data_IF_741286713990
#
_entry.id   IF_741286713990
#
_cell.length_a   1.000
_cell.length_b   1.000
_cell.length_c   1.000
_cell.angle_alpha   90.00
_cell.angle_beta   90.00
_cell.angle_gamma   90.00
#
_symmetry.space_group_name_H-M   'P 1'
#
loop_
_entity.id
_entity.type
_entity.pdbx_description
1 polymer ?
#
# COMPACT_ATOMS: atom_id res chain seq x y z
N UNK A 1 19.61 19.97 -36.42
CA UNK A 1 19.36 20.13 -35.53
C UNK A 1 17.88 19.40 -34.73
N UNK A 2 18.63 18.09 -34.63
CA UNK A 2 17.32 17.36 -34.03
C UNK A 2 16.63 17.62 -32.88
N UNK A 3 15.06 17.71 -33.30
CA UNK A 3 14.24 17.48 -31.89
C UNK A 3 13.96 15.76 -31.60
N UNK A 4 13.75 14.97 -30.68
CA UNK A 4 13.56 14.03 -29.87
C UNK A 4 12.42 14.14 -29.22
N UNK A 5 11.60 13.41 -30.38
CA UNK A 5 9.94 13.48 -29.74
C UNK A 5 10.19 11.99 -29.60
N UNK A 6 9.80 11.41 -28.10
CA UNK A 6 9.54 10.41 -27.81
C UNK A 6 8.35 10.19 -27.74
N UNK A 7 7.76 9.20 -28.13
CA UNK A 7 6.15 8.71 -27.54
C UNK A 7 5.91 7.96 -27.15
N UNK A 8 5.32 7.63 -25.81
CA UNK A 8 4.39 6.74 -25.35
C UNK A 8 5.39 5.12 -24.89
N UNK A 9 4.91 4.94 -23.48
CA UNK A 9 4.00 3.50 -23.21
C UNK A 9 4.02 3.79 -21.70
N UNK A 10 2.84 3.90 -21.05
CA UNK A 10 2.61 3.71 -19.51
C UNK A 10 2.24 2.15 -19.40
N UNK A 11 2.62 1.65 -18.78
CA UNK A 11 2.18 -0.21 -18.11
C UNK A 11 2.97 -0.71 -16.90
N UNK A 12 2.41 -0.66 -15.83
CA UNK A 12 1.22 -1.12 -15.30
C UNK A 12 0.55 -0.45 -14.20
N UNK A 13 -0.10 0.78 -14.67
CA UNK A 13 -1.29 1.09 -13.87
C UNK A 13 -2.45 -0.12 -13.34
N UNK A 14 -1.80 -0.93 -12.37
CA UNK A 14 -2.91 -1.83 -12.11
C UNK A 14 -4.16 -1.15 -12.28
N UNK A 15 -5.42 -1.88 -13.04
CA UNK A 15 -6.58 -1.08 -13.19
C UNK A 15 -7.77 -1.22 -12.21
N UNK A 16 -7.98 -0.02 -11.67
CA UNK A 16 -9.28 0.15 -11.63
C UNK A 16 -10.47 -1.16 -10.92
N UNK A 17 -11.00 -0.13 -9.53
CA UNK A 17 -12.43 -0.18 -9.89
C UNK A 17 -12.70 0.39 -8.36
N UNK A 18 -13.34 1.66 -8.23
CA UNK A 18 -14.30 2.36 -7.95
C UNK A 18 -15.30 2.83 -8.74
N UNK A 19 -16.41 1.88 -8.83
CA UNK A 19 -17.90 2.70 -9.02
C UNK A 19 -18.99 1.02 -8.81
N UNK A 20 -19.88 2.36 -7.76
CA UNK A 20 -20.78 1.56 -7.74
C UNK A 20 -21.49 0.32 -8.28
N UNK A 21 -22.26 -0.12 -6.84
CA UNK A 21 -23.42 -1.30 -7.39
C UNK A 21 -24.62 -0.68 -5.88
N UNK A 22 -25.38 0.37 -6.14
CA UNK A 22 -26.37 0.67 -5.54
C UNK A 22 -27.84 -0.14 -6.81
N UNK A 23 -28.60 -0.58 -5.69
CA UNK A 23 -30.14 -0.94 -6.27
C UNK A 23 -30.01 -2.52 -7.09
N UNK A 24 -31.51 -3.36 -6.21
CA UNK A 24 -32.17 -4.48 -6.99
C UNK A 24 -31.59 -5.56 -7.24
N UNK A 25 -32.15 -7.00 -6.76
CA UNK A 25 -33.78 -6.83 -6.64
C UNK A 25 -33.46 -7.81 -5.52
N UNK A 26 -34.71 -7.53 -4.82
CA UNK A 26 -36.14 -8.44 -3.94
C UNK A 26 -36.41 -10.00 -5.23
N UNK A 27 -36.74 -10.69 -4.20
CA UNK A 27 -37.39 -12.11 -4.39
C UNK A 27 -37.39 -13.13 -2.92
N UNK A 28 -38.03 -13.19 -2.21
CA UNK A 28 -38.77 -14.09 -2.01
C UNK A 28 -38.50 -16.12 -2.09
N UNK A 29 -38.83 -16.98 -0.63
CA UNK A 29 -39.48 -17.24 0.21
C UNK A 29 -38.65 -18.50 0.68
N UNK A 30 -38.15 -18.98 1.80
CA UNK A 30 -39.44 -19.19 2.65
C UNK A 30 -38.66 -20.21 3.71
N UNK A 31 -39.28 -20.20 5.23
CA UNK A 31 -39.16 -20.87 6.68
C UNK A 31 -37.93 -22.22 6.31
N UNK A 32 -37.30 -23.08 7.19
CA UNK A 32 -37.61 -23.53 8.71
C UNK A 32 -36.81 -23.54 9.55
N UNK A 33 -37.21 -22.88 10.97
CA UNK A 33 -36.00 -22.67 12.06
C UNK A 33 -36.18 -24.63 12.93
N UNK A 34 -35.53 -25.10 13.96
CA UNK A 34 -33.67 -25.09 14.27
C UNK A 34 -33.93 -26.21 15.19
N UNK A 35 -32.91 -26.69 15.45
CA UNK A 35 -32.16 -27.15 16.51
C UNK A 35 -32.84 -28.93 17.50
N UNK A 36 -31.88 -29.64 17.99
CA UNK A 36 -30.55 -29.74 18.72
C UNK A 36 -29.82 -30.46 19.28
N UNK A 37 -28.53 -30.96 19.55
CA UNK A 37 -27.85 -31.48 20.74
C UNK A 37 -27.72 -32.68 20.72
N UNK A 38 -25.88 -32.93 21.02
CA UNK A 38 -25.46 -33.27 21.94
C UNK A 38 -24.80 -34.71 22.30
N UNK A 39 -23.62 -35.45 21.90
CA UNK A 39 -22.90 -35.86 23.08
C UNK A 39 -21.47 -36.89 22.56
N UNK A 40 -20.62 -36.31 22.80
CA UNK A 40 -19.36 -37.01 23.20
C UNK A 40 -19.01 -38.59 23.03
N UNK A 41 -17.76 -38.66 22.39
CA UNK A 41 -16.50 -39.26 23.39
C UNK A 41 -15.21 -39.44 22.24
N UNK A 42 -14.27 -39.20 22.68
CA UNK A 42 -12.83 -39.55 22.71
C UNK A 42 -11.95 -40.77 21.58
N UNK A 43 -10.78 -39.94 21.04
CA UNK A 43 -9.43 -40.49 21.16
C UNK A 43 -9.65 -41.05 19.26
N UNK A 44 -8.67 -40.18 18.96
CA UNK A 44 -7.14 -40.39 18.33
C UNK A 44 -6.65 -39.67 17.10
N UNK A 45 -5.72 -38.39 17.69
CA UNK A 45 -4.78 -38.12 16.77
C UNK A 45 -4.19 -39.31 15.59
N UNK A 46 -4.14 -37.98 14.72
CA UNK A 46 -2.99 -38.32 13.61
C UNK A 46 -2.66 -36.45 13.54
N UNK A 47 -1.58 -36.37 13.47
CA UNK A 47 -0.67 -35.51 13.39
C UNK A 47 -1.24 -35.04 11.28
N UNK A 48 -2.26 -34.28 10.95
CA UNK A 48 -2.29 -33.56 9.91
C UNK A 48 -1.29 -32.43 9.76
N UNK A 49 -0.23 -32.61 9.42
CA UNK A 49 0.41 -31.43 8.86
C UNK A 49 -0.15 -30.60 7.62
N UNK A 50 -0.99 -30.27 7.78
CA UNK A 50 -1.70 -29.18 6.93
C UNK A 50 -2.00 -27.79 7.51
N UNK A 51 -0.56 -27.62 7.08
CA UNK A 51 -0.10 -25.88 7.34
C UNK A 51 -0.96 -25.17 6.14
N UNK A 52 -2.28 -24.92 6.74
CA UNK A 52 -2.88 -23.92 6.11
C UNK A 52 -2.12 -22.77 6.37
N UNK A 53 -2.03 -22.60 4.95
CA UNK A 53 -1.21 -21.13 4.09
C UNK A 53 -2.18 -20.23 4.55
N UNK A 54 -1.60 -19.07 5.70
CA UNK A 54 -2.06 -17.90 6.12
C UNK A 54 -3.30 -17.43 4.92
N UNK A 55 -4.20 -16.70 5.09
CA UNK A 55 -5.10 -16.35 4.33
C UNK A 55 -4.54 -14.75 3.87
N UNK A 56 -4.10 -14.21 2.82
CA UNK A 56 -4.21 -13.56 1.92
C UNK A 56 -4.43 -12.21 2.77
N UNK A 57 -5.35 -12.24 3.88
CA UNK A 57 -6.22 -10.90 4.68
C UNK A 57 -5.03 -10.98 5.97
N UNK A 58 -4.17 -11.93 6.11
CA UNK A 58 -2.82 -11.99 7.27
C UNK A 58 -1.86 -11.94 7.30
N UNK A 59 -0.94 -11.20 6.07
CA UNK A 59 0.06 -10.86 5.56
C UNK A 59 0.24 -9.65 5.42
N UNK A 60 0.53 -9.17 4.62
CA UNK A 60 1.06 -7.22 4.19
C UNK A 60 0.12 -6.44 5.12
N UNK A 61 -1.12 -6.37 5.89
CA UNK A 61 -2.05 -5.70 6.19
C UNK A 61 -2.23 -5.96 7.84
N UNK A 62 -1.78 -6.91 8.05
CA UNK A 62 -2.08 -7.42 10.03
C UNK A 62 -1.23 -6.70 10.50
N UNK A 63 -1.28 -6.25 11.76
CA UNK A 63 0.05 -6.19 12.98
C UNK A 63 1.45 -7.16 12.49
N UNK A 64 1.99 -6.02 12.84
CA UNK A 64 3.62 -6.62 13.07
C UNK A 64 3.49 -8.15 14.24
N UNK A 65 3.71 -9.13 14.11
CA UNK A 65 3.62 -10.63 15.24
C UNK A 65 4.27 -11.15 15.90
N UNK A 66 5.82 -10.69 15.93
CA UNK A 66 7.09 -10.07 16.48
C UNK A 66 7.55 -9.21 16.04
N UNK A 67 8.52 -8.53 17.01
CA UNK A 67 9.51 -7.50 16.99
C UNK A 67 10.33 -8.02 15.48
N UNK A 68 10.54 -6.94 14.62
CA UNK A 68 11.45 -7.18 13.54
C UNK A 68 12.60 -7.83 14.05
N UNK A 69 14.01 -9.20 13.64
CA UNK A 69 14.51 -9.83 14.31
C UNK A 69 15.44 -8.72 14.01
N UNK A 70 16.97 -8.00 14.74
CA UNK A 70 17.62 -7.60 14.77
C UNK A 70 18.15 -7.16 13.62
N UNK A 71 18.02 -7.64 12.21
CA UNK A 71 18.34 -7.19 10.82
C UNK A 71 17.96 -5.49 10.51
N UNK A 72 18.94 -5.32 9.83
CA UNK A 72 18.58 -4.21 9.38
C UNK A 72 17.70 -4.02 8.17
N UNK A 73 16.80 -2.99 8.00
CA UNK A 73 16.27 -2.42 6.75
C UNK A 73 16.30 -3.74 5.24
N UNK A 74 17.52 -3.44 4.92
CA UNK A 74 18.14 -4.15 3.38
C UNK A 74 18.11 -5.76 3.71
N UNK A 75 18.21 -6.03 4.90
CA UNK A 75 18.67 -7.75 5.36
C UNK A 75 17.06 -8.18 5.69
N UNK A 76 16.39 -7.52 6.05
CA UNK A 76 14.48 -7.36 5.52
C UNK A 76 14.39 -7.69 4.55
N UNK A 77 13.98 -7.06 3.58
CA UNK A 77 13.58 -6.61 2.24
C UNK A 77 14.63 -7.93 1.71
N UNK A 78 15.20 -8.15 1.98
CA UNK A 78 16.32 -9.09 1.32
C UNK A 78 15.47 -10.55 1.35
N UNK A 79 15.30 -11.14 2.83
CA UNK A 79 14.59 -12.02 3.49
C UNK A 79 13.27 -12.01 2.40
N UNK A 80 12.44 -11.32 2.87
CA UNK A 80 11.04 -11.03 2.01
C UNK A 80 11.14 -11.39 0.66
N UNK A 81 12.09 -10.81 -0.39
CA UNK A 81 12.29 -11.19 -1.67
C UNK A 81 12.48 -12.70 -2.03
N UNK A 82 13.24 -13.24 -1.12
CA UNK A 82 13.76 -14.41 -0.79
C UNK A 82 12.49 -15.48 -0.61
N UNK A 83 11.60 -15.37 0.44
CA UNK A 83 10.80 -16.23 0.98
C UNK A 83 9.43 -15.76 -0.27
N UNK A 84 9.79 -14.83 -0.85
CA UNK A 84 8.61 -14.55 -1.88
C UNK A 84 8.69 -15.90 -3.26
N UNK A 85 10.16 -16.30 -3.49
CA UNK A 85 11.04 -16.53 -4.51
C UNK A 85 10.64 -18.22 -4.10
N UNK A 86 10.99 -18.58 -2.47
CA UNK A 86 10.35 -20.01 -1.78
C UNK A 86 9.19 -20.48 -2.38
N UNK A 87 8.00 -19.44 -1.73
CA UNK A 87 6.73 -19.76 -1.96
C UNK A 87 6.39 -20.09 -3.63
N UNK A 88 6.87 -19.61 -4.83
CA UNK A 88 5.92 -19.56 -5.65
C UNK A 88 7.14 -20.76 -6.45
N UNK A 89 8.40 -21.08 -5.49
CA UNK A 89 8.96 -22.46 -6.38
C UNK A 89 8.15 -23.82 -5.71
N UNK A 90 7.43 -23.50 -4.32
CA UNK A 90 6.79 -24.78 -3.40
C UNK A 90 5.48 -25.01 -3.67
N UNK A 91 5.06 -23.93 -4.22
CA UNK A 91 2.85 -24.06 -4.70
C UNK A 91 3.03 -23.92 -6.35
N UNK A 92 3.83 -23.54 -7.00
CA UNK A 92 3.49 -23.00 -8.42
C UNK A 92 3.36 -21.66 -8.71
N UNK A 93 3.04 -21.08 -9.69
CA UNK A 93 2.50 -20.34 -10.34
C UNK A 93 1.68 -19.73 -11.16
N UNK A 94 0.44 -18.95 -10.48
CA UNK A 94 -0.69 -19.01 -11.14
C UNK A 94 -0.96 -17.66 -11.95
N UNK A 95 -1.28 -18.09 -13.19
CA UNK A 95 -1.17 -16.93 -14.77
C UNK A 95 -2.26 -15.61 -13.81
N UNK A 96 -2.94 -15.91 -13.09
CA UNK A 96 -3.91 -14.57 -12.73
C UNK A 96 -4.33 -14.13 -11.28
N UNK A 97 -4.72 -13.32 -10.65
CA UNK A 97 -5.10 -13.14 -9.44
C UNK A 97 -5.61 -14.35 -8.59
N UNK A 98 -6.03 -15.16 -9.15
CA UNK A 98 -7.06 -16.08 -8.57
C UNK A 98 -6.23 -17.55 -9.13
N UNK A 99 -5.97 -17.86 -7.58
CA UNK A 99 -5.42 -19.33 -7.38
C UNK A 99 -6.07 -20.74 -7.87
N UNK A 100 -5.84 -21.46 -9.39
CA UNK A 100 -6.34 -22.93 -9.14
C UNK A 100 -5.71 -23.66 -8.16
N UNK A 101 -5.88 -24.46 -7.62
CA UNK A 101 -5.26 -26.08 -7.10
C UNK A 101 -4.28 -25.60 -6.04
N UNK A 102 -4.10 -24.62 -5.20
CA UNK A 102 -2.97 -24.41 -4.21
C UNK A 102 -1.91 -23.28 -4.80
N UNK A 103 -1.81 -23.28 -6.11
CA UNK A 103 -0.94 -22.17 -6.60
C UNK A 103 -0.89 -21.19 -6.27
N UNK A 104 -0.07 -19.73 -6.23
CA UNK A 104 0.34 -18.72 -6.07
C UNK A 104 0.53 -18.09 -7.06
N UNK A 105 -0.15 -16.73 -7.39
CA UNK A 105 0.11 -15.25 -8.27
C UNK A 105 1.17 -14.51 -7.66
N UNK A 106 1.97 -14.01 -8.22
CA UNK A 106 3.22 -13.52 -7.29
C UNK A 106 2.63 -12.31 -6.39
N UNK A 107 1.71 -11.53 -7.04
CA UNK A 107 1.78 -10.58 -5.23
C UNK A 107 0.74 -11.33 -4.29
N UNK A 108 0.30 -12.43 -4.58
CA UNK A 108 -0.06 -13.68 -3.47
C UNK A 108 1.08 -14.23 -2.59
N UNK A 109 2.22 -14.12 -3.45
CA UNK A 109 3.93 -14.75 -2.79
C UNK A 109 3.95 -13.53 -1.74
N UNK A 110 3.88 -12.45 -2.71
CA UNK A 110 4.81 -11.35 -1.31
C UNK A 110 4.08 -10.66 -0.54
N UNK A 111 2.70 -10.88 -0.63
CA UNK A 111 1.87 -11.00 0.74
C UNK A 111 1.69 -11.99 1.85
N UNK A 112 2.09 -12.64 1.32
CA UNK A 112 2.53 -13.93 2.08
C UNK A 112 3.47 -14.48 2.95
N UNK A 113 4.68 -13.84 1.87
CA UNK A 113 6.47 -13.79 2.57
C UNK A 113 6.04 -12.85 3.46
N UNK A 114 5.12 -12.01 3.74
CA UNK A 114 5.00 -10.36 4.53
C UNK A 114 5.37 -11.15 6.29
N UNK A 115 6.18 -10.53 6.57
CA UNK A 115 6.40 -10.77 8.01
C UNK A 115 6.79 -9.39 9.06
N UNK A 116 6.39 -8.35 8.07
CA UNK A 116 6.82 -7.01 8.60
C UNK A 116 6.03 -6.08 7.90
N UNK A 117 4.90 -5.34 8.31
CA UNK A 117 3.75 -4.62 7.63
C UNK A 117 4.49 -3.72 7.24
N UNK A 118 4.72 -3.48 5.75
CA UNK A 118 5.27 -2.47 4.99
C UNK A 118 6.20 -2.71 4.53
N UNK A 119 7.37 -3.33 5.09
CA UNK A 119 8.37 -4.23 4.22
C UNK A 119 7.85 -5.07 3.20
N UNK A 120 6.89 -5.80 2.93
CA UNK A 120 5.98 -5.91 1.65
C UNK A 120 5.91 -5.14 0.54
N UNK A 121 5.48 -4.08 0.90
CA UNK A 121 5.38 -2.36 0.29
C UNK A 121 6.06 -2.19 -0.67
N UNK A 122 7.14 -1.51 0.34
CA UNK A 122 8.94 -1.67 -0.55
C UNK A 122 9.36 -2.75 -1.27
N UNK A 123 9.65 -3.90 -0.94
CA UNK A 123 10.06 -5.21 -1.94
C UNK A 123 9.54 -5.04 -3.07
N UNK A 124 7.74 -5.14 -3.08
CA UNK A 124 6.50 -5.22 -4.30
C UNK A 124 7.38 -3.99 -5.37
N UNK A 125 7.16 -2.42 -4.87
CA UNK A 125 7.58 -1.45 -5.24
C UNK A 125 9.21 -1.52 -6.14
N UNK A 126 10.22 -2.00 -5.33
CA UNK A 126 11.30 -2.29 -5.02
C UNK A 126 11.77 -3.25 -6.70
N UNK A 127 10.91 -4.55 -6.71
CA UNK A 127 11.10 -5.73 -7.17
C UNK A 127 10.57 -4.94 -8.47
N UNK A 128 9.21 -4.37 -8.76
CA UNK A 128 8.64 -3.62 -9.79
C UNK A 128 9.73 -2.89 -10.74
N UNK A 129 10.30 -1.64 -9.82
CA UNK A 129 11.27 -1.33 -10.83
C UNK A 129 12.10 -1.85 -11.39
N UNK A 130 12.90 -2.86 -10.77
CA UNK A 130 13.87 -3.39 -11.41
C UNK A 130 13.58 -4.07 -12.70
N UNK A 131 12.38 -5.02 -12.42
CA UNK A 131 11.83 -5.72 -13.55
C UNK A 131 11.14 -5.22 -14.76
N UNK A 132 10.69 -3.76 -14.47
CA UNK A 132 10.53 -2.93 -15.35
C UNK A 132 12.35 -2.52 -16.07
N UNK A 133 12.95 -1.69 -15.72
CA UNK A 133 14.55 -1.61 -15.84
C UNK A 133 14.99 -3.07 -16.88
N UNK A 134 14.74 -3.98 -16.48
CA UNK A 134 14.66 -5.42 -16.88
C UNK A 134 14.18 -5.27 -18.31
N UNK A 135 13.19 -4.60 -18.78
CA UNK A 135 12.11 -4.92 -19.53
C UNK A 135 10.74 -6.28 -19.83
N UNK A 136 10.78 -6.65 -18.14
CA UNK A 136 9.90 -7.84 -18.54
C UNK A 136 8.40 -7.10 -18.20
N UNK A 137 8.21 -6.39 -18.39
CA UNK A 137 6.90 -5.67 -18.94
C UNK A 137 6.25 -5.43 -19.95
N UNK A 138 7.63 -5.33 -21.04
CA UNK A 138 7.59 -4.36 -22.18
C UNK A 138 6.75 -5.39 -23.54
N UNK A 139 6.63 -6.51 -23.53
CA UNK A 139 6.61 -7.28 -24.39
C UNK A 139 4.80 -8.52 -23.89
N UNK A 140 4.29 -8.97 -24.73
CA UNK A 140 3.00 -9.00 -24.84
C UNK A 140 3.04 -10.54 -24.14
N UNK A 141 3.80 -11.09 -23.79
CA UNK A 141 4.37 -12.34 -23.26
C UNK A 141 4.49 -12.66 -22.23
N UNK A 142 3.00 -12.87 -21.23
CA UNK A 142 2.84 -12.37 -19.75
C UNK A 142 3.86 -13.84 -19.47
N UNK A 143 5.33 -13.87 -19.11
CA UNK A 143 5.71 -14.86 -18.86
C UNK A 143 6.29 -15.54 -17.37
N UNK A 144 5.13 -15.66 -16.80
CA UNK A 144 5.28 -15.66 -15.32
C UNK A 144 6.67 -16.36 -14.64
N UNK A 145 6.81 -17.33 -15.40
CA UNK A 145 8.37 -17.74 -15.57
C UNK A 145 9.91 -17.26 -15.24
N UNK A 146 9.31 -16.13 -16.45
CA UNK A 146 10.41 -14.86 -16.31
C UNK A 146 10.90 -13.88 -15.11
N UNK A 147 9.43 -13.73 -14.53
CA UNK A 147 9.07 -13.24 -13.52
C UNK A 147 9.54 -13.91 -12.09
N UNK A 148 9.44 -14.91 -12.13
CA UNK A 148 9.59 -15.74 -10.76
C UNK A 148 11.42 -15.67 -11.13
N UNK A 149 11.89 -16.38 -12.14
CA UNK A 149 13.18 -16.38 -11.79
C UNK A 149 13.92 -14.72 -11.86
N UNK A 150 13.31 -13.56 -12.21
CA UNK A 150 13.50 -12.46 -11.44
C UNK A 150 13.64 -12.01 -10.00
N UNK A 151 12.47 -12.78 -9.66
CA UNK A 151 12.47 -12.75 -8.33
C UNK A 151 13.83 -13.38 -7.42
N UNK A 152 13.52 -14.46 -7.78
CA UNK A 152 15.09 -15.15 -7.39
C UNK A 152 16.31 -14.88 -7.42
N UNK A 153 16.78 -13.70 -8.19
CA UNK A 153 17.80 -13.43 -9.14
C UNK A 153 18.05 -12.31 -7.78
N UNK A 154 17.03 -11.53 -7.60
CA UNK A 154 17.21 -10.06 -7.26
C UNK A 154 17.66 -9.64 -5.50
N UNK A 155 18.50 -8.72 -5.63
CA UNK A 155 19.21 -8.96 -4.53
C UNK A 155 18.86 -7.48 -4.01
N UNK A 156 18.72 -7.35 -3.00
CA UNK A 156 18.45 -5.83 -2.23
C UNK A 156 19.58 -5.55 -1.72
N UNK A 157 20.26 -4.33 -2.10
CA UNK A 157 21.07 -3.52 -1.68
C UNK A 157 21.00 -2.29 -1.26
N UNK A 158 21.70 -1.57 -0.36
CA UNK A 158 21.71 -0.16 -0.09
C UNK A 158 22.46 0.61 -1.25
N UNK A 159 22.87 0.19 -2.12
CA UNK A 159 22.68 1.31 -3.65
C UNK A 159 21.28 0.81 -4.05
N UNK A 160 20.98 -0.10 -4.22
CA UNK A 160 19.89 -0.40 -5.01
C UNK A 160 18.80 0.48 -4.55
N UNK A 161 18.71 0.45 -2.88
CA UNK A 161 17.73 1.63 -2.27
C UNK A 161 18.05 2.85 -2.54
N UNK A 162 18.87 3.40 -2.49
CA UNK A 162 19.31 4.90 -2.68
C UNK A 162 19.15 5.17 -4.05
N UNK A 163 19.23 4.38 -4.83
CA UNK A 163 19.17 4.32 -6.68
C UNK A 163 18.01 4.59 -6.88
N UNK A 164 16.92 3.82 -5.93
CA UNK A 164 15.56 3.57 -6.30
C UNK A 164 14.79 4.78 -5.91
N UNK A 165 14.89 5.02 -4.16
CA UNK A 165 14.50 5.50 -3.50
C UNK A 165 14.99 6.98 -2.82
N UNK A 166 16.13 7.61 -3.53
CA UNK A 166 16.61 8.37 -2.95
C UNK A 166 18.02 8.11 -1.73
N UNK A 167 19.06 9.42 -2.00
CA UNK A 167 19.64 9.29 -0.47
C UNK A 167 19.06 8.87 1.22
N UNK A 168 17.79 9.71 0.92
CA UNK A 168 17.07 9.53 2.77
C UNK A 168 16.21 8.04 2.50
N UNK A 169 16.79 6.99 2.16
CA UNK A 169 15.60 6.00 1.86
C UNK A 169 15.71 5.60 3.21
N UNK A 170 16.86 5.06 4.36
CA UNK A 170 16.43 4.37 5.32
C UNK A 170 14.86 5.46 6.20
N UNK A 171 15.18 6.90 6.41
CA UNK A 171 13.98 7.48 6.60
C UNK A 171 12.91 7.56 6.16
N UNK A 172 12.78 7.46 4.81
CA UNK A 172 11.73 6.83 4.01
C UNK A 172 11.21 5.13 4.30
N UNK A 173 11.94 4.12 4.73
CA UNK A 173 11.63 3.21 5.66
C UNK A 173 10.85 3.17 6.46
N UNK A 174 11.60 4.13 7.41
CA UNK A 174 11.18 3.78 8.97
C UNK A 174 9.90 4.53 8.98
N UNK A 175 9.30 5.80 8.35
CA UNK A 175 8.12 6.15 8.01
C UNK A 175 7.25 5.12 7.28
N UNK A 176 7.39 4.23 6.44
CA UNK A 176 6.84 3.30 6.18
C UNK A 176 6.45 2.13 6.83
N UNK A 177 7.06 1.66 8.09
CA UNK A 177 7.58 1.11 8.99
C UNK A 177 6.31 1.09 10.73
N UNK A 178 6.49 2.65 10.34
CA UNK A 178 5.77 3.49 11.77
C UNK A 178 4.17 3.09 11.26
N UNK A 179 4.00 3.75 10.04
CA UNK A 179 2.35 3.72 9.66
C UNK A 179 1.76 2.36 9.34
N UNK A 180 2.79 1.20 9.08
CA UNK A 180 2.26 -0.10 8.97
C UNK A 180 2.34 -0.94 10.11
N UNK A 181 3.62 -0.87 11.49
CA UNK A 181 3.86 -1.67 12.41
C UNK A 181 2.07 -1.81 12.53
N UNK A 182 1.25 -0.97 13.46
CA UNK A 182 0.07 -1.42 13.84
C UNK A 182 -0.87 -1.91 13.45
N UNK A 183 -0.95 -2.44 12.26
CA UNK A 183 -1.90 -3.01 10.74
C UNK A 183 -2.42 -1.63 10.46
N UNK A 184 -3.41 -1.89 9.26
CA UNK A 184 -4.00 -1.80 8.39
C UNK A 184 -5.22 -0.66 9.16
N UNK A 185 -5.94 -1.40 9.52
CA UNK A 185 -7.38 -1.56 10.33
C UNK A 185 -6.87 -0.78 11.62
N UNK A 186 -6.03 -0.82 12.56
CA UNK A 186 -6.19 -0.20 13.65
C UNK A 186 -5.21 1.22 13.58
N UNK A 187 -4.67 1.48 12.41
CA UNK A 187 -3.65 3.01 12.05
C UNK A 187 -5.05 3.71 11.51
N UNK A 188 -6.10 2.36 10.92
CA UNK A 188 -7.27 4.04 10.61
C UNK A 188 -7.88 4.24 11.60
N UNK A 189 -8.27 3.22 12.44
CA UNK A 189 -9.10 3.78 13.91
C UNK A 189 -8.32 4.51 14.34
N UNK A 190 -6.88 4.88 14.59
CA UNK A 190 -6.10 5.63 15.18
C UNK A 190 -6.38 7.01 14.59
N UNK A 191 -6.09 7.31 13.22
CA UNK A 191 -6.61 8.25 12.19
C UNK A 191 -7.45 9.42 12.62
N UNK A 192 -8.99 7.80 12.46
CA UNK A 192 -10.07 8.69 13.12
C UNK A 192 -10.89 8.72 14.23
N UNK A 193 -9.47 8.32 15.68
CA UNK A 193 -9.52 8.95 16.67
C UNK A 193 -8.98 10.19 17.29
N UNK A 194 -7.51 10.06 16.36
CA UNK A 194 -6.74 11.57 16.51
C UNK A 194 -7.35 12.90 16.73
N UNK A 195 -6.82 14.06 17.33
CA UNK A 195 -7.32 15.51 17.50
C UNK A 195 -6.68 16.05 15.74
N UNK A 196 -7.05 17.23 15.50
CA UNK A 196 -6.59 17.73 14.17
C UNK A 196 -4.75 17.26 14.33
N UNK A 197 -4.53 17.03 12.92
CA UNK A 197 -3.17 16.49 12.96
C UNK A 197 -2.47 16.51 11.80
N UNK A 198 -2.92 17.12 10.47
CA UNK A 198 -2.85 17.78 9.32
C UNK A 198 -2.33 19.35 9.08
N UNK A 199 -1.03 19.58 8.72
CA UNK A 199 -1.27 20.70 7.99
C UNK A 199 -1.98 21.22 7.42
N UNK A 200 -3.03 22.81 7.30
CA UNK A 200 -3.78 23.48 6.82
C UNK A 200 -3.25 23.57 5.20
N UNK A 201 -2.23 23.40 4.72
CA UNK A 201 -1.47 23.95 3.28
C UNK A 201 -0.67 22.31 3.09
N UNK A 202 -0.83 21.08 3.77
CA UNK A 202 0.27 20.17 3.33
C UNK A 202 0.46 19.80 2.03
N UNK A 203 -1.07 19.45 1.44
CA UNK A 203 -1.05 19.07 0.00
C UNK A 203 -0.20 20.51 -0.81
N UNK A 204 0.12 21.70 -0.55
CA UNK A 204 0.82 22.62 -1.49
C UNK A 204 2.45 22.38 -0.97
N UNK A 205 2.47 22.46 0.41
CA UNK A 205 4.09 22.24 0.38
C UNK A 205 4.91 20.60 -0.22
N UNK A 206 3.57 19.58 -0.21
CA UNK A 206 4.03 18.68 -1.09
C UNK A 206 4.05 18.71 -2.36
N UNK A 207 3.26 19.41 -3.19
CA UNK A 207 3.71 20.05 -4.44
C UNK A 207 4.78 21.11 -4.50
N UNK A 208 5.62 21.80 -3.48
CA UNK A 208 6.36 22.02 -3.55
C UNK A 208 7.44 21.50 -3.73
N UNK A 209 7.79 20.43 -2.73
CA UNK A 209 8.66 19.20 -2.70
C UNK A 209 9.21 18.38 -3.58
N UNK A 210 7.83 18.34 -4.29
CA UNK A 210 8.02 17.46 -5.61
C UNK A 210 8.74 18.33 -6.76
N UNK A 211 8.26 19.29 -7.04
CA UNK A 211 8.68 20.14 -8.03
C UNK A 211 10.12 20.26 -7.64
N UNK A 212 11.07 20.87 -6.40
CA UNK A 212 12.19 20.71 -6.57
C UNK A 212 13.18 19.16 -6.05
N UNK A 213 12.65 18.34 -5.95
CA UNK A 213 13.00 16.62 -6.53
C UNK A 213 13.14 16.72 -7.63
N UNK A 214 12.29 17.08 -8.77
CA UNK A 214 12.24 17.16 -9.84
C UNK A 214 13.04 17.73 -10.19
N UNK A 215 13.40 19.26 -10.19
CA UNK A 215 14.09 19.90 -10.90
C UNK A 215 16.02 19.64 -10.41
N UNK A 216 15.77 18.94 -9.32
CA UNK A 216 17.08 18.02 -9.09
C UNK A 216 17.78 17.01 -9.36
N UNK A 217 16.38 16.65 -10.29
CA UNK A 217 16.77 15.06 -11.05
C UNK A 217 16.40 14.10 -10.29
N UNK A 218 15.92 14.51 -9.60
CA UNK A 218 14.92 13.41 -8.06
C UNK A 218 14.13 12.86 -8.09
N UNK A 219 12.97 13.44 -9.65
CA UNK A 219 11.80 12.86 -9.91
C UNK A 219 11.59 11.87 -9.91
N UNK A 220 12.13 10.41 -10.17
CA UNK A 220 11.62 8.69 -10.35
C UNK A 220 11.80 8.48 -8.84
N UNK A 221 13.09 9.24 -8.27
CA UNK A 221 12.89 8.54 -6.83
C UNK A 221 11.52 9.64 -6.00
N UNK A 222 11.50 10.68 -6.50
CA UNK A 222 10.11 10.72 -6.01
C UNK A 222 9.23 10.15 -5.47
N UNK A 223 8.74 9.71 -6.97
CA UNK A 223 7.80 9.16 -7.19
C UNK A 223 7.43 7.75 -6.68
N UNK A 224 8.63 6.98 -6.91
CA UNK A 224 8.82 5.49 -6.67
C UNK A 224 8.56 5.65 -5.05
N UNK A 225 8.92 6.80 -4.04
CA UNK A 225 8.99 6.59 -2.38
C UNK A 225 7.35 7.25 -2.70
N UNK A 226 6.78 7.57 -3.21
CA UNK A 226 4.65 7.79 -2.97
C UNK A 226 4.18 6.30 -3.25
N UNK A 227 4.59 6.00 -4.88
CA UNK A 227 4.54 4.24 -5.01
C UNK A 227 4.26 3.64 -4.12
N UNK A 228 4.81 3.44 -2.55
CA UNK A 228 5.10 2.78 -1.66
C UNK A 228 3.63 2.45 -1.35
N UNK A 229 3.30 3.80 -0.51
CA UNK A 229 2.08 4.44 0.19
C UNK A 229 1.24 4.12 -0.80
N UNK A 230 0.84 4.15 -2.23
CA UNK A 230 -0.13 3.77 -2.76
C UNK A 230 0.03 2.35 -2.92
N UNK A 231 0.82 1.53 -2.75
CA UNK A 231 0.90 -0.07 -3.18
C UNK A 231 0.39 -0.89 -1.60
N UNK A 232 0.60 -0.29 -0.58
CA UNK A 232 0.13 -0.42 0.80
C UNK A 232 -1.34 0.09 1.05
N UNK A 233 -1.66 0.99 0.65
CA UNK A 233 -2.62 1.09 0.79
C UNK A 233 -4.27 0.51 -0.18
N UNK A 234 -3.71 0.36 -1.29
CA UNK A 234 -4.51 -0.20 -2.70
C UNK A 234 -4.51 -1.60 -1.96
N UNK A 235 -3.59 -2.38 -1.83
CA UNK A 235 -3.38 -3.86 -1.04
C UNK A 235 -4.51 -3.74 0.09
N UNK A 236 -3.95 -3.21 0.88
CA UNK A 236 -4.88 -3.03 2.44
C UNK A 236 -6.51 -2.27 2.42
N UNK A 237 -6.65 -1.85 1.26
CA UNK A 237 -8.18 -1.26 1.28
C UNK A 237 -8.66 -2.43 0.38
N UNK A 238 -8.33 -2.98 -0.27
CA UNK A 238 -9.00 -4.22 -1.10
C UNK A 238 -9.17 -5.66 0.28
N UNK A 239 -7.98 -5.68 0.81
CA UNK A 239 -8.53 -6.90 1.30
C UNK A 239 -9.50 -6.19 3.14
N UNK A 240 -9.78 -5.08 3.23
CA UNK A 240 -10.57 -4.24 4.12
C UNK A 240 -11.92 -4.67 3.65
N UNK A 241 -12.17 -4.13 2.08
CA UNK A 241 -13.32 -4.22 1.65
C UNK A 241 -13.88 -5.64 1.62
N UNK A 242 -12.77 -6.55 1.24
CA UNK A 242 -13.46 -8.23 1.21
C UNK A 242 -14.12 -8.21 3.02
N UNK A 243 -13.67 -7.98 4.07
CA UNK A 243 -13.87 -8.02 5.53
C UNK A 243 -14.92 -6.98 5.59
N UNK A 244 -15.63 -5.85 5.11
CA UNK A 244 -15.97 -5.13 5.30
C UNK A 244 -17.73 -5.40 6.20
N UNK A 245 -17.86 -5.07 7.42
CA UNK A 245 -19.49 -5.18 7.83
C UNK A 245 -20.21 -3.97 7.18
N UNK A 246 -21.42 -4.40 6.44
CA UNK A 246 -22.22 -3.67 5.53
C UNK A 246 -23.49 -2.81 6.83
N UNK A 247 -22.85 -2.94 7.40
CA UNK A 247 -23.77 -2.20 8.35
C UNK A 247 -22.95 -0.91 9.83
N UNK A 248 -21.67 -1.36 9.09
CA UNK A 248 -21.20 0.05 9.03
C UNK A 248 -20.61 1.22 8.26
N UNK A 249 -20.84 2.67 8.72
CA UNK A 249 -21.09 3.74 7.99
C UNK A 249 -20.00 3.70 6.76
N UNK A 250 -19.87 3.34 5.85
CA UNK A 250 -18.89 3.79 4.39
C UNK A 250 -18.17 4.83 4.35
N UNK A 251 -18.82 5.91 4.49
CA UNK A 251 -18.43 7.09 4.41
C UNK A 251 -17.39 7.62 5.83
N UNK A 252 -17.79 7.27 7.13
CA UNK A 252 -16.62 7.30 7.85
C UNK A 252 -15.51 6.16 7.66
N UNK A 253 -15.61 5.32 7.19
CA UNK A 253 -14.40 4.45 6.79
C UNK A 253 -13.31 4.75 5.91
N UNK A 254 -14.23 5.84 4.69
CA UNK A 254 -13.81 6.14 3.10
C UNK A 254 -12.98 7.21 3.58
N UNK A 255 -13.56 7.83 4.70
CA UNK A 255 -12.97 9.39 5.32
C UNK A 255 -11.41 9.45 6.03
N UNK A 256 -11.57 7.76 6.76
CA UNK A 256 -10.24 7.36 7.90
C UNK A 256 -9.37 6.71 6.81
N UNK A 257 -9.61 6.10 6.00
CA UNK A 257 -8.44 5.63 4.74
C UNK A 257 -7.62 6.93 3.74
N UNK A 258 -8.92 7.72 3.18
CA UNK A 258 -7.77 8.82 2.58
C UNK A 258 -7.67 9.69 3.66
N UNK A 259 -7.91 10.08 4.72
CA UNK A 259 -6.72 10.48 5.25
C UNK A 259 -5.73 10.35 6.06
N UNK A 260 -5.42 8.91 6.41
CA UNK A 260 -4.62 8.22 6.61
C UNK A 260 -3.58 7.86 5.36
N UNK A 261 -4.32 7.64 4.31
CA UNK A 261 -3.08 7.90 3.32
C UNK A 261 -2.61 8.85 2.89
N UNK A 262 -3.22 10.17 3.27
CA UNK A 262 -2.57 11.16 2.44
C UNK A 262 -1.64 11.92 3.60
N UNK A 263 -1.84 11.46 5.27
CA UNK A 263 -0.95 11.47 6.30
C UNK A 263 0.66 10.72 5.95
N UNK A 264 0.73 9.64 5.63
CA UNK A 264 1.62 8.67 4.89
C UNK A 264 2.17 9.36 3.89
N UNK A 265 1.36 9.98 2.84
CA UNK A 265 2.26 10.57 1.80
C UNK A 265 2.82 11.54 2.33
N UNK A 266 2.49 12.71 2.88
CA UNK A 266 3.08 13.44 3.76
C UNK A 266 4.27 13.31 4.38
N UNK A 267 4.12 12.48 5.44
CA UNK A 267 5.23 11.83 6.11
C UNK A 267 6.45 11.16 5.36
N UNK A 268 6.00 10.36 4.49
CA UNK A 268 7.46 9.73 3.09
C UNK A 268 7.61 11.28 2.46
N UNK A 269 6.94 12.36 2.26
CA UNK A 269 7.56 13.08 1.42
C UNK A 269 8.36 14.43 2.17
N UNK A 270 8.35 14.18 3.18
CA UNK A 270 8.97 14.70 4.44
C UNK A 270 10.79 13.90 4.74
N UNK A 271 10.24 12.81 4.95
CA UNK A 271 11.71 12.04 4.73
C UNK A 271 12.49 11.36 3.61
N UNK A 272 11.77 11.70 2.42
CA UNK A 272 12.29 11.67 0.92
C UNK A 272 13.38 13.03 1.01
N UNK A 273 13.06 14.36 1.18
CA UNK A 273 13.71 15.43 1.68
C UNK A 273 14.39 15.83 2.65
N UNK A 274 14.44 14.81 3.77
CA UNK A 274 15.26 14.94 4.67
C UNK A 274 15.50 16.32 5.68
N UNK A 275 16.71 16.58 6.61
CA UNK A 275 16.80 17.63 6.97
C UNK A 275 17.99 18.51 5.70
N UNK A 276 17.31 18.37 4.53
CA UNK A 276 18.18 19.31 3.96
C UNK A 276 17.35 20.40 3.71
N UNK A 277 17.97 21.62 3.63
CA UNK A 277 18.38 23.04 3.79
C UNK A 277 16.90 23.27 2.50
N UNK A 278 15.74 23.17 2.64
CA UNK A 278 14.37 23.40 1.81
C UNK A 278 13.93 25.04 2.12
N UNK A 279 13.69 25.65 0.99
CA UNK A 279 12.94 27.12 1.29
C UNK A 279 11.70 26.63 1.95
N UNK A 280 10.88 25.72 1.92
CA UNK A 280 9.44 25.66 2.68
C UNK A 280 10.03 24.20 4.19
N UNK A 281 9.41 24.62 5.10
CA UNK A 281 9.97 23.53 6.16
C UNK A 281 8.59 22.01 5.84
N UNK A 282 9.30 21.00 5.85
CA UNK A 282 8.88 19.48 5.23
C UNK A 282 8.38 18.91 6.68
N UNK A 283 8.86 19.49 8.38
CA UNK A 283 8.62 19.61 9.61
C UNK A 283 6.75 19.53 9.61
N UNK A 284 5.86 20.31 9.39
CA UNK A 284 4.63 19.78 9.28
C UNK A 284 4.25 19.18 9.02
N UNK A 285 4.60 18.60 7.85
CA UNK A 285 3.98 17.33 7.41
C UNK A 285 4.24 15.77 7.68
N UNK A 286 5.83 15.72 8.45
CA UNK A 286 5.76 14.75 9.53
C UNK A 286 5.16 14.49 10.20
N UNK A 287 4.55 15.76 10.82
CA UNK A 287 4.02 15.76 12.32
C UNK A 287 2.92 15.55 12.56
N UNK A 288 1.86 15.05 11.14
CA UNK A 288 0.24 14.50 11.11
C UNK A 288 0.47 13.17 11.62
N UNK A 289 1.39 12.39 10.63
CA UNK A 289 1.33 10.80 11.37
C UNK A 289 1.94 10.58 12.82
N UNK A 290 2.74 11.35 13.62
CA UNK A 290 3.18 10.80 14.79
C UNK A 290 1.65 11.77 15.60
N UNK A 291 1.30 12.46 15.44
CA UNK A 291 -0.11 12.89 16.03
C UNK A 291 -1.23 11.90 16.31
N UNK A 292 -1.19 11.03 15.34
CA UNK A 292 -2.48 9.88 14.67
C UNK A 292 -1.80 8.73 15.57
N UNK A 293 -0.55 8.47 15.83
CA UNK A 293 0.05 6.99 16.02
C UNK A 293 0.31 7.42 17.66
N UNK A 294 0.46 8.81 18.38
CA UNK A 294 0.74 8.90 19.32
C UNK A 294 0.06 10.39 19.79
N UNK A 295 -1.34 10.22 19.97
CA UNK A 295 -2.21 11.72 20.19
C UNK A 295 -1.82 12.23 21.60
N UNK A 296 -1.44 11.15 22.54
CA UNK A 296 -1.28 11.70 23.96
C UNK A 296 -0.58 12.68 24.03
N UNK A 297 0.84 12.97 22.98
CA UNK A 297 1.93 13.56 23.39
C UNK A 297 1.59 15.39 21.89
N UNK A 298 0.05 15.18 21.94
CA UNK A 298 -0.32 16.25 21.68
C UNK A 298 -0.47 17.14 22.10
N UNK A 299 -0.01 18.79 22.18
CA UNK A 299 -0.39 19.50 23.34
C UNK A 299 -1.30 20.72 22.74
N UNK A 300 -2.03 20.55 22.00
CA UNK A 300 -3.07 21.73 20.79
C UNK A 300 -1.97 22.60 20.14
N UNK A 301 -2.28 22.54 18.54
CA UNK A 301 -1.86 23.68 17.36
C UNK A 301 -3.36 24.27 16.38
N UNK A 302 -3.94 25.28 16.89
CA UNK A 302 -4.74 25.71 15.76
C UNK A 302 -4.76 25.45 14.27
N UNK A 303 -3.58 25.31 13.91
CA UNK A 303 -2.52 25.23 12.58
C UNK A 303 -3.04 24.27 11.93
N UNK A 304 -3.21 23.05 12.93
CA UNK A 304 -3.40 21.96 12.74
C UNK A 304 -5.29 21.33 11.92
N UNK A 305 -5.53 20.70 10.99
CA UNK A 305 -6.69 20.50 10.65
C UNK A 305 -6.80 18.34 10.60
N UNK A 306 -8.16 18.64 10.34
CA UNK A 306 -8.20 17.07 9.73
C UNK A 306 -9.01 17.24 8.63
N UNK A 307 -9.35 18.23 7.77
CA UNK A 307 -9.51 18.76 6.54
C UNK A 307 -8.49 18.49 5.50
N UNK A 308 -8.34 17.56 4.50
CA UNK A 308 -8.27 17.14 3.59
C UNK A 308 -8.81 17.19 1.82
N UNK A 309 -8.49 17.10 0.71
CA UNK A 309 -8.67 16.79 -0.59
C UNK A 309 -8.66 15.37 -0.67
N UNK A 310 -10.12 15.09 -1.10
CA UNK A 310 -10.47 13.65 -1.44
C UNK A 310 -10.05 12.77 -2.51
N UNK A 311 -10.06 13.61 -3.39
CA UNK A 311 -9.02 13.31 -4.51
C UNK A 311 -7.19 13.61 -4.78
N UNK A 312 -6.63 13.91 -3.69
CA UNK A 312 -5.23 14.45 -3.96
C UNK A 312 -4.28 13.06 -3.91
N UNK A 313 -5.03 12.11 -3.16
CA UNK A 313 -3.93 10.55 -3.48
C UNK A 313 -4.25 10.01 -4.73
N UNK A 314 -5.61 10.32 -5.62
CA UNK A 314 -5.69 9.88 -7.09
C UNK A 314 -3.97 10.04 -8.20
N UNK A 315 -3.76 9.33 -8.41
CA UNK A 315 -2.85 9.47 -9.96
C UNK A 315 -3.62 10.90 -10.77
N UNK A 316 -2.55 11.45 -11.28
CA UNK A 316 -2.94 12.70 -12.03
C UNK A 316 -3.84 12.07 -13.28
N UNK A 317 -3.75 10.93 -13.55
CA UNK A 317 -4.85 10.85 -14.82
C UNK A 317 -5.90 10.53 -14.58
N UNK A 318 -6.31 9.65 -13.40
CA UNK A 318 -7.78 9.41 -12.42
C UNK A 318 -8.18 10.36 -12.08
N UNK A 319 -7.49 11.50 -11.48
CA UNK A 319 -7.93 12.71 -10.94
C UNK A 319 -8.40 13.46 -12.42
N UNK A 320 -7.56 13.77 -13.40
CA UNK A 320 -8.05 14.61 -14.69
C UNK A 320 -9.20 13.72 -15.43
N UNK A 321 -9.39 12.35 -15.12
CA UNK A 321 -11.21 11.81 -15.65
C UNK A 321 -11.95 11.78 -14.61
N UNK A 322 -11.63 12.58 -13.29
CA UNK A 322 -12.86 12.14 -12.41
C UNK A 322 -13.34 14.31 -12.65
N UNK A 323 -12.39 14.94 -12.86
CA UNK A 323 -12.31 16.42 -12.97
C UNK A 323 -13.29 16.68 -13.97
N UNK A 324 -12.66 16.07 -15.18
CA UNK A 324 -13.68 15.74 -16.25
C UNK A 324 -15.22 15.21 -16.15
N UNK A 325 -15.41 14.29 -15.49
CA UNK A 325 -16.84 13.46 -15.18
C UNK A 325 -17.17 14.30 -14.09
N UNK A 326 -16.98 15.94 -13.82
CA UNK A 326 -17.71 16.65 -13.23
C UNK A 326 -19.47 17.46 -14.10
N UNK A 327 -20.76 16.75 -13.90
CA UNK A 327 -21.34 17.35 -15.04
C UNK A 327 -21.84 18.72 -14.02
N UNK A 328 -21.66 19.68 -15.21
CA UNK A 328 -21.65 20.68 -15.23
C UNK A 328 -23.49 21.04 -15.03
N UNK A 329 -23.99 20.81 -13.98
CA UNK A 329 -25.64 21.55 -13.88
C UNK A 329 -25.30 22.78 -13.65
N UNK A 330 -24.91 23.56 -14.87
CA UNK A 330 -25.77 24.83 -15.21
C UNK A 330 -27.00 24.58 -15.40
N UNK A 331 -27.67 25.31 -13.98
CA UNK A 331 -28.87 26.27 -13.85
C UNK A 331 -28.74 27.47 -13.92
N UNK A 332 -29.84 27.87 -14.41
CA UNK A 332 -31.39 28.04 -14.05
C UNK A 332 -32.09 26.95 -14.71
#
# INVERSE_FOLDING_TARGET
>A
MQSWRNPIVGAATIATMVVACVACSSGDRGSTTPSPDRSTSSASAPVDGSTSLPSAADGTCSAATADPPSLDATSRLQLHVERTGELLRENGVAPGPYSANGELSIDQAFDRASAYPGDAAVAVVSWLIQANADGLYGNATHDDQARVAHIESFTVTDEVLARQFGANWREVLDVVEHFASPGFDSYIDDVRTAPPMRAANALTIRSQLQRHAEAQGHGAQWKNTQDIVVNYFQVCNMAALGRWDRNASFDALYEGRVLGEALAHDAVAAAFVGDDAYPVSATPLAKGLQIALDPETYTGDAALTRDFDPNENLDPEDRELLEAEEPVIEGP
#
